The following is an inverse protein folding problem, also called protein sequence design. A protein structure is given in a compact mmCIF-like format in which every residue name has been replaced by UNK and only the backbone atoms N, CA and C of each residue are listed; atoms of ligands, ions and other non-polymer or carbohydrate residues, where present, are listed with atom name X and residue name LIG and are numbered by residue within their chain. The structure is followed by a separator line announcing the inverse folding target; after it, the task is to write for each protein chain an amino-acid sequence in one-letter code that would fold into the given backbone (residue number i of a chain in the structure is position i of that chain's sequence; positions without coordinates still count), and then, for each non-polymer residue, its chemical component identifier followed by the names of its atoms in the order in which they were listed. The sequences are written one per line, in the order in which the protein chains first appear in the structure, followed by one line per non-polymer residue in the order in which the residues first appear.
data_IF_971677415549
#
_entry.id   IF_971677415549
#
_cell.length_a   1.000
_cell.length_b   1.000
_cell.length_c   1.000
_cell.angle_alpha   90.00
_cell.angle_beta   90.00
_cell.angle_gamma   90.00
#
_symmetry.space_group_name_H-M   'P 1'
#
loop_
_entity.id
_entity.type
_entity.pdbx_description
1 polymer ?
#
# COMPACT_ATOMS: atom_id res chain seq x y z
N UNK A 1 22.24 38.33 -45.81
CA UNK A 1 22.74 37.59 -47.68
C UNK A 1 21.16 38.41 -47.70
N UNK A 2 20.72 38.33 -49.23
CA UNK A 2 20.39 38.78 -50.49
C UNK A 2 19.78 37.63 -50.64
N UNK A 3 18.60 37.54 -51.14
CA UNK A 3 18.29 37.75 -52.68
C UNK A 3 18.44 36.53 -53.48
N UNK A 4 17.41 36.61 -54.62
CA UNK A 4 16.18 37.41 -55.11
C UNK A 4 15.07 35.88 -55.00
N UNK A 5 13.68 36.43 -55.09
CA UNK A 5 12.74 37.37 -55.06
C UNK A 5 12.71 37.76 -56.80
N UNK A 6 11.35 37.38 -57.14
CA UNK A 6 11.16 38.31 -58.56
C UNK A 6 9.57 38.62 -58.26
N UNK A 7 8.80 38.87 -58.78
CA UNK A 7 7.03 39.52 -59.17
C UNK A 7 6.97 40.21 -60.42
N UNK A 8 5.71 40.06 -60.63
CA UNK A 8 4.97 40.71 -61.47
C UNK A 8 3.44 40.85 -61.57
N UNK A 9 2.87 41.68 -62.54
CA UNK A 9 1.82 42.57 -61.72
C UNK A 9 0.95 43.64 -62.74
N UNK A 10 -0.41 43.79 -62.65
CA UNK A 10 -1.46 44.27 -63.66
C UNK A 10 -1.74 43.78 -65.16
N UNK A 11 -2.36 44.49 -65.33
CA UNK A 11 -4.22 44.96 -65.09
C UNK A 11 -5.39 44.09 -65.37
N UNK A 12 -6.61 44.37 -64.72
CA UNK A 12 -7.30 45.64 -65.16
C UNK A 12 -8.39 45.17 -66.55
N UNK A 13 -9.51 44.64 -66.72
CA UNK A 13 -10.67 45.38 -65.97
C UNK A 13 -11.66 44.50 -66.04
N UNK A 14 -12.95 44.29 -65.61
CA UNK A 14 -13.66 45.68 -65.61
C UNK A 14 -15.04 45.37 -64.45
N UNK A 15 -15.63 46.52 -63.92
CA UNK A 15 -16.55 45.51 -62.99
C UNK A 15 -18.13 46.04 -63.59
N UNK A 16 -19.72 45.65 -63.43
CA UNK A 16 -20.60 45.86 -62.04
C UNK A 16 -21.23 44.75 -61.43
N UNK A 17 -21.69 44.96 -59.98
CA UNK A 17 -23.18 44.75 -59.22
C UNK A 17 -23.67 43.62 -59.28
N UNK A 18 -24.52 43.37 -58.26
CA UNK A 18 -24.85 43.79 -56.64
C UNK A 18 -24.81 42.95 -56.17
N UNK A 19 -25.16 42.96 -55.09
CA UNK A 19 -25.96 42.47 -53.93
C UNK A 19 -26.58 41.31 -53.84
N UNK A 20 -26.87 40.59 -52.61
CA UNK A 20 -26.02 40.48 -51.55
C UNK A 20 -26.63 39.06 -50.91
N UNK A 21 -26.12 38.97 -49.51
CA UNK A 21 -26.37 37.72 -48.62
C UNK A 21 -27.54 38.16 -47.73
N UNK A 22 -28.20 37.17 -47.26
CA UNK A 22 -28.99 37.14 -46.25
C UNK A 22 -28.63 35.88 -44.86
N UNK A 23 -28.36 36.33 -44.16
CA UNK A 23 -28.12 34.78 -43.12
C UNK A 23 -29.84 34.11 -42.43
N UNK A 24 -29.92 33.25 -42.60
CA UNK A 24 -31.20 32.79 -41.14
C UNK A 24 -30.78 33.71 -39.93
N UNK A 25 -32.03 34.28 -39.73
CA UNK A 25 -32.03 34.09 -37.77
C UNK A 25 -33.19 33.03 -37.55
N UNK A 26 -33.41 32.90 -36.60
CA UNK A 26 -34.75 31.95 -35.32
C UNK A 26 -35.36 32.37 -34.66
N UNK A 27 -36.62 33.19 -33.95
CA UNK A 27 -36.96 33.46 -33.08
C UNK A 27 -38.32 32.72 -33.00
N UNK A 28 -39.18 31.96 -32.02
CA UNK A 28 -40.74 31.89 -31.98
C UNK A 28 -41.42 32.92 -31.09
N UNK A 29 -42.76 32.79 -31.57
CA UNK A 29 -43.65 33.13 -30.53
C UNK A 29 -45.27 32.44 -30.45
N UNK A 30 -45.82 32.02 -29.22
CA UNK A 30 -47.13 31.05 -29.34
C UNK A 30 -48.31 32.00 -29.30
N UNK A 31 -49.19 31.89 -29.30
CA UNK A 31 -50.56 31.72 -28.41
C UNK A 31 -51.22 32.85 -29.27
N UNK A 32 -52.59 32.35 -29.88
CA UNK A 32 -53.65 33.30 -30.09
C UNK A 32 -54.56 33.44 -28.94
N UNK A 33 -55.88 34.18 -29.04
CA UNK A 33 -56.70 34.33 -28.93
C UNK A 33 -57.47 35.96 -28.92
N UNK A 34 -58.26 35.92 -29.59
CA UNK A 34 -59.69 37.24 -29.34
C UNK A 34 -60.00 37.78 -28.80
N UNK A 35 -60.79 39.43 -28.64
CA UNK A 35 -61.71 39.74 -29.28
C UNK A 35 -61.97 40.95 -29.80
N UNK A 36 -62.42 41.74 -30.76
CA UNK A 36 -63.59 41.95 -31.26
C UNK A 36 -63.82 43.09 -32.64
N UNK A 37 -64.44 42.64 -32.99
CA UNK A 37 -64.97 43.69 -34.18
C UNK A 37 -64.40 43.68 -35.42
N UNK A 38 -65.02 44.10 -36.93
CA UNK A 38 -64.73 44.29 -38.19
C UNK A 38 -63.80 43.53 -38.57
N UNK A 39 -64.77 43.14 -39.61
CA UNK A 39 -64.55 42.61 -41.24
C UNK A 39 -63.10 43.29 -42.11
N UNK A 40 -62.68 41.84 -42.26
CA UNK A 40 -62.00 41.71 -43.61
C UNK A 40 -61.90 40.41 -44.47
N UNK A 41 -62.71 40.33 -45.66
CA UNK A 41 -62.70 38.76 -46.36
C UNK A 41 -61.59 38.66 -47.20
N UNK A 42 -60.59 37.14 -46.90
CA UNK A 42 -59.82 36.96 -47.66
C UNK A 42 -60.02 35.48 -48.14
N UNK A 43 -60.98 35.17 -49.09
CA UNK A 43 -61.42 33.53 -49.56
C UNK A 43 -60.03 33.40 -50.15
N UNK A 44 -59.28 31.92 -49.18
CA UNK A 44 -58.62 30.93 -49.79
C UNK A 44 -59.27 29.50 -49.93
N UNK A 45 -59.06 28.66 -50.90
CA UNK A 45 -59.70 27.82 -50.75
C UNK A 45 -58.64 26.61 -50.17
N UNK A 46 -59.09 25.64 -48.88
CA UNK A 46 -58.49 24.66 -48.47
C UNK A 46 -58.64 23.20 -50.01
N UNK A 47 -56.91 23.31 -50.48
CA UNK A 47 -56.71 22.08 -50.85
C UNK A 47 -56.18 21.11 -50.21
N UNK A 48 -56.43 20.10 -49.39
CA UNK A 48 -56.65 19.26 -48.13
C UNK A 48 -55.32 18.00 -49.36
N UNK A 49 -54.25 17.91 -49.06
CA UNK A 49 -53.39 17.17 -49.64
C UNK A 49 -52.96 16.45 -48.47
N UNK A 50 -53.45 15.38 -48.25
CA UNK A 50 -52.44 13.98 -47.85
C UNK A 50 -51.22 13.36 -48.92
N UNK A 51 -50.76 14.09 -49.56
CA UNK A 51 -49.18 13.64 -50.29
C UNK A 51 -48.38 13.87 -49.70
N UNK A 52 -47.91 12.09 -49.96
CA UNK A 52 -46.99 11.60 -49.73
C UNK A 52 -45.64 12.00 -48.89
N UNK A 53 -45.43 11.49 -48.24
CA UNK A 53 -43.89 11.00 -47.88
C UNK A 53 -43.18 9.59 -48.75
N UNK A 54 -43.04 10.96 -49.83
CA UNK A 54 -42.34 9.72 -50.88
C UNK A 54 -40.91 11.00 -51.75
N UNK A 55 -40.78 11.67 -50.78
CA UNK A 55 -39.38 12.52 -51.50
C UNK A 55 -37.85 11.69 -50.83
N UNK A 56 -37.33 11.52 -51.79
CA UNK A 56 -36.20 10.87 -52.33
C UNK A 56 -36.06 9.29 -51.91
N UNK A 57 -36.64 8.72 -52.83
CA UNK A 57 -35.73 7.34 -53.93
C UNK A 57 -35.76 7.89 -55.21
N UNK A 58 -36.60 9.14 -55.74
CA UNK A 58 -35.99 8.89 -57.81
C UNK A 58 -34.84 9.98 -57.62
N UNK A 59 -33.86 10.10 -56.41
CA UNK A 59 -32.54 10.67 -56.85
C UNK A 59 -31.17 9.98 -56.31
N UNK A 60 -31.55 8.64 -56.22
CA UNK A 60 -30.49 7.76 -56.30
C UNK A 60 -29.47 7.83 -57.46
N UNK A 61 -28.84 8.34 -58.02
CA UNK A 61 -28.13 8.59 -59.42
C UNK A 61 -27.03 7.59 -59.24
N UNK A 62 -27.78 5.47 -59.47
CA UNK A 62 -27.12 4.82 -59.97
C UNK A 62 -27.55 4.50 -61.41
N UNK A 63 -27.34 5.28 -62.27
CA UNK A 63 -27.10 5.42 -63.35
C UNK A 63 -25.54 5.24 -64.33
N UNK A 64 -24.64 4.46 -63.91
CA UNK A 64 -23.65 4.58 -64.54
C UNK A 64 -22.37 3.37 -64.03
N UNK A 65 -22.93 2.86 -63.27
CA UNK A 65 -22.12 0.88 -63.23
C UNK A 65 -22.70 -0.29 -63.02
N UNK A 66 -22.23 -1.64 -63.49
CA UNK A 66 -22.43 -2.56 -64.14
C UNK A 66 -23.24 -3.02 -62.24
N UNK A 67 -24.16 -3.36 -62.49
CA UNK A 67 -24.85 -3.63 -60.75
C UNK A 67 -24.92 -5.00 -60.17
N UNK A 68 -24.56 -6.22 -61.13
CA UNK A 68 -24.54 -7.76 -61.34
C UNK A 68 -23.15 -7.92 -60.13
N UNK A 69 -22.59 -7.30 -60.30
CA UNK A 69 -21.21 -7.70 -59.35
C UNK A 69 -20.41 -6.57 -58.35
N UNK A 70 -21.27 -6.20 -57.51
CA UNK A 70 -21.63 -4.96 -56.23
C UNK A 70 -20.03 -6.20 -55.39
N UNK A 71 -19.11 -6.10 -54.49
CA UNK A 71 -18.51 -6.79 -53.88
C UNK A 71 -19.25 -7.16 -52.65
N UNK A 72 -18.87 -7.64 -51.47
CA UNK A 72 -19.37 -8.10 -50.31
C UNK A 72 -18.57 -7.38 -49.30
N UNK A 73 -18.98 -6.55 -48.15
CA UNK A 73 -18.27 -5.55 -47.41
C UNK A 73 -17.17 -6.91 -46.42
N UNK A 74 -16.29 -6.16 -46.04
CA UNK A 74 -15.61 -7.16 -45.79
C UNK A 74 -15.77 -7.26 -43.57
N UNK A 75 -15.38 -7.99 -43.31
CA UNK A 75 -15.64 -8.36 -41.54
C UNK A 75 -14.52 -6.68 -40.81
N UNK A 76 -15.82 -6.20 -40.31
CA UNK A 76 -15.17 -4.83 -39.79
C UNK A 76 -15.91 -4.06 -40.40
N UNK A 77 -17.07 -4.02 -41.61
CA UNK A 77 -17.22 -2.82 -42.81
C UNK A 77 -18.97 -3.43 -43.03
N UNK A 78 -19.75 -2.69 -42.85
CA UNK A 78 -21.44 -2.82 -43.06
C UNK A 78 -21.50 -2.09 -44.73
N UNK A 79 -22.86 -2.89 -45.30
CA UNK A 79 -23.18 -2.11 -46.23
C UNK A 79 -24.79 -1.29 -45.23
N UNK A 80 -24.75 -0.47 -45.61
CA UNK A 80 -26.27 0.55 -44.87
C UNK A 80 -27.11 0.90 -45.90
N UNK A 81 -28.58 0.60 -46.05
CA UNK A 81 -29.22 0.95 -46.88
C UNK A 81 -29.84 2.71 -47.19
N UNK A 82 -29.25 3.24 -46.35
CA UNK A 82 -29.37 4.85 -45.99
C UNK A 82 -28.34 5.25 -47.22
N UNK A 83 -27.50 4.60 -47.12
CA UNK A 83 -26.18 5.04 -47.47
C UNK A 83 -26.61 5.03 -49.19
N UNK A 84 -26.22 6.24 -50.13
CA UNK A 84 -26.11 6.02 -51.30
C UNK A 84 -25.12 5.44 -51.85
N UNK A 85 -24.01 5.18 -51.35
CA UNK A 85 -23.23 4.45 -52.00
C UNK A 85 -23.78 3.02 -51.81
N UNK A 86 -24.44 2.23 -51.03
CA UNK A 86 -24.64 1.25 -50.87
C UNK A 86 -26.19 0.45 -51.50
N UNK A 87 -27.14 1.69 -51.20
CA UNK A 87 -28.48 1.31 -51.96
C UNK A 87 -28.01 1.31 -53.36
N UNK A 88 -27.96 1.50 -54.52
CA UNK A 88 -27.44 1.29 -55.47
C UNK A 88 -27.11 -0.68 -55.79
N UNK A 89 -27.32 -1.16 -54.72
CA UNK A 89 -26.45 -2.34 -54.61
C UNK A 89 -27.99 -3.37 -54.59
N UNK A 90 -28.78 -3.50 -55.19
CA UNK A 90 -30.39 -3.42 -54.72
C UNK A 90 -30.84 -5.00 -54.90
N UNK A 91 -29.91 -6.32 -54.81
CA UNK A 91 -29.98 -7.33 -54.76
C UNK A 91 -28.77 -7.97 -53.46
N UNK A 92 -28.43 -7.39 -52.96
CA UNK A 92 -27.31 -7.89 -52.04
C UNK A 92 -27.40 -7.34 -50.32
N UNK A 93 -27.58 -7.88 -49.23
CA UNK A 93 -27.44 -7.18 -47.85
C UNK A 93 -25.74 -7.64 -47.66
N UNK A 94 -25.47 -6.34 -47.19
CA UNK A 94 -24.04 -6.42 -46.78
C UNK A 94 -23.03 -6.11 -47.94
N UNK A 95 -23.49 -5.53 -49.13
CA UNK A 95 -22.60 -5.32 -50.13
C UNK A 95 -22.87 -3.35 -50.80
N UNK A 96 -21.73 -2.87 -51.42
CA UNK A 96 -21.50 -1.64 -51.68
C UNK A 96 -20.94 -1.77 -53.00
N UNK A 97 -21.28 -0.74 -53.81
CA UNK A 97 -20.71 -0.12 -55.18
C UNK A 97 -19.15 -0.49 -55.58
N UNK A 98 -18.30 -0.05 -54.14
CA UNK A 98 -16.72 -1.05 -54.24
C UNK A 98 -17.12 -0.68 -52.61
N UNK A 99 -15.61 -1.60 -52.10
CA UNK A 99 -15.13 -2.68 -50.61
C UNK A 99 -14.59 -1.12 -50.07
N UNK A 100 -13.98 -0.06 -50.61
CA UNK A 100 -13.67 1.15 -50.35
C UNK A 100 -15.26 1.93 -49.57
N UNK A 101 -15.94 1.94 -50.02
CA UNK A 101 -17.69 2.27 -49.85
C UNK A 101 -18.54 1.55 -48.85
N UNK A 102 -18.15 0.54 -47.84
CA UNK A 102 -18.46 -0.36 -46.81
C UNK A 102 -18.27 0.76 -45.55
N UNK A 103 -19.37 1.03 -45.07
CA UNK A 103 -19.16 2.02 -43.69
C UNK A 103 -18.18 1.04 -42.61
N UNK A 104 -17.69 1.57 -41.92
CA UNK A 104 -16.82 0.79 -41.13
C UNK A 104 -17.73 1.01 -39.66
N UNK A 105 -17.41 -0.30 -38.67
CA UNK A 105 -18.18 -0.12 -37.66
C UNK A 105 -17.21 0.85 -36.40
N UNK A 106 -18.39 1.65 -35.77
CA UNK A 106 -18.26 2.64 -35.30
C UNK A 106 -18.10 1.94 -33.95
N UNK A 107 -16.76 2.48 -33.07
CA UNK A 107 -16.22 2.14 -31.44
C UNK A 107 -17.60 1.65 -31.01
N UNK A 108 -17.69 0.86 -29.96
CA UNK A 108 -18.59 -0.05 -29.14
C UNK A 108 -19.54 -1.32 -30.05
N UNK A 109 -19.20 -1.32 -31.27
CA UNK A 109 -19.84 -2.16 -32.37
C UNK A 109 -18.62 -2.88 -33.24
N UNK A 110 -18.50 -4.35 -33.18
CA UNK A 110 -18.00 -5.52 -34.12
C UNK A 110 -18.78 -5.94 -35.44
N UNK A 111 -18.14 -6.62 -36.22
CA UNK A 111 -18.62 -7.23 -37.29
C UNK A 111 -17.73 -8.34 -37.61
N UNK A 112 -17.92 -9.60 -37.43
CA UNK A 112 -17.23 -11.07 -37.00
C UNK A 112 -17.38 -11.57 -38.79
N UNK A 113 -17.91 -11.35 -39.48
CA UNK A 113 -18.74 -12.23 -40.71
C UNK A 113 -18.17 -10.88 -41.82
N UNK A 114 -17.94 -11.36 -42.85
CA UNK A 114 -18.16 -10.76 -44.23
C UNK A 114 -19.41 -10.62 -44.27
N UNK A 115 -20.02 -9.52 -45.78
CA UNK A 115 -21.80 -9.55 -45.86
C UNK A 115 -22.82 -9.23 -45.05
N UNK A 116 -22.23 -8.99 -43.86
CA UNK A 116 -23.02 -8.60 -42.90
C UNK A 116 -24.16 -7.08 -43.24
N UNK A 117 -25.20 -6.60 -43.12
CA UNK A 117 -25.47 -5.55 -43.20
C UNK A 117 -25.83 -4.25 -41.96
N UNK A 118 -25.44 -5.16 -41.09
CA UNK A 118 -24.97 -4.27 -39.43
C UNK A 118 -24.19 -4.66 -38.49
N UNK A 119 -23.71 -3.70 -38.10
CA UNK A 119 -22.50 -4.13 -37.02
C UNK A 119 -23.29 -4.32 -35.55
N UNK A 120 -22.67 -5.54 -34.89
CA UNK A 120 -23.49 -5.99 -33.44
C UNK A 120 -22.88 -5.27 -32.57
N UNK A 121 -23.47 -4.42 -31.77
CA UNK A 121 -22.91 -3.89 -30.52
C UNK A 121 -22.39 -4.74 -29.80
N UNK A 122 -21.23 -4.31 -28.83
CA UNK A 122 -20.30 -5.48 -27.97
C UNK A 122 -20.92 -5.47 -26.56
N UNK A 123 -21.31 -6.92 -26.62
CA UNK A 123 -21.86 -7.09 -25.42
C UNK A 123 -21.22 -7.16 -23.92
N UNK A 124 -21.97 -7.10 -22.93
CA UNK A 124 -21.67 -6.62 -21.15
C UNK A 124 -19.99 -7.56 -21.21
N UNK A 125 -19.27 -6.98 -20.32
CA UNK A 125 -17.96 -7.67 -20.24
C UNK A 125 -16.88 -7.16 -21.56
N UNK A 126 -17.01 -6.72 -22.22
CA UNK A 126 -16.51 -6.53 -23.55
C UNK A 126 -16.69 -5.10 -24.40
N UNK A 127 -15.79 -4.56 -24.88
CA UNK A 127 -15.43 -3.50 -25.26
C UNK A 127 -14.70 -3.54 -27.07
N UNK A 128 -14.99 -2.15 -27.46
CA UNK A 128 -13.90 -1.70 -28.87
C UNK A 128 -13.97 -0.94 -28.77
N UNK A 129 -12.64 0.12 -28.83
CA UNK A 129 -12.26 1.81 -29.28
C UNK A 129 -12.09 1.71 -30.62
N UNK A 130 -11.28 0.40 -31.31
CA UNK A 130 -11.35 0.37 -32.58
C UNK A 130 -12.26 0.51 -33.70
N UNK A 131 -12.20 1.43 -34.65
CA UNK A 131 -13.29 1.71 -35.92
C UNK A 131 -12.92 0.21 -36.61
N UNK A 132 -14.06 -0.19 -37.42
CA UNK A 132 -13.55 -1.31 -37.95
C UNK A 132 -13.35 -2.90 -37.38
N UNK A 133 -13.20 -3.05 -36.24
CA UNK A 133 -13.59 -3.91 -35.21
C UNK A 133 -14.56 -5.13 -35.82
N UNK A 134 -13.48 -5.93 -35.79
CA UNK A 134 -14.26 -7.61 -36.32
C UNK A 134 -14.22 -8.31 -35.47
N UNK A 135 -14.19 -7.95 -33.89
CA UNK A 135 -14.57 -8.91 -32.43
C UNK A 135 -14.85 -7.74 -31.26
N UNK A 136 -15.45 -7.86 -30.39
CA UNK A 136 -14.90 -7.07 -29.32
C UNK A 136 -14.31 -7.47 -28.83
N UNK A 137 -13.28 -6.95 -27.83
CA UNK A 137 -12.24 -7.25 -27.10
C UNK A 137 -12.85 -7.62 -25.03
N UNK A 138 -13.00 -8.90 -24.75
CA UNK A 138 -13.04 -9.26 -23.50
C UNK A 138 -12.13 -7.93 -22.74
N UNK A 139 -13.00 -7.94 -21.58
CA UNK A 139 -12.52 -7.58 -20.46
C UNK A 139 -11.29 -7.85 -19.44
N UNK A 140 -10.11 -7.65 -19.12
CA UNK A 140 -8.90 -8.40 -18.63
C UNK A 140 -9.11 -8.71 -17.07
N UNK A 141 -9.15 -9.51 -16.31
CA UNK A 141 -9.29 -9.52 -14.85
C UNK A 141 -8.73 -8.15 -14.14
N UNK A 142 -9.12 -7.88 -13.28
CA UNK A 142 -9.54 -6.43 -13.03
C UNK A 142 -10.15 -5.28 -13.30
N UNK A 143 -10.63 -5.61 -14.49
CA UNK A 143 -11.96 -4.67 -15.23
C UNK A 143 -12.72 -4.98 -15.86
N UNK A 144 -14.23 -4.49 -15.75
CA UNK A 144 -15.24 -4.81 -16.07
C UNK A 144 -15.83 -4.27 -16.96
N UNK A 145 -17.11 -4.15 -18.10
CA UNK A 145 -17.93 -3.40 -18.52
C UNK A 145 -19.52 -3.87 -18.05
N UNK A 146 -19.84 -3.11 -17.66
CA UNK A 146 -21.45 -2.79 -16.74
C UNK A 146 -22.36 -2.80 -18.26
N UNK A 147 -22.29 -1.94 -19.03
CA UNK A 147 -23.35 -1.49 -19.95
C UNK A 147 -22.18 -1.83 -21.53
N UNK A 148 -22.73 -2.55 -22.38
CA UNK A 148 -22.85 -2.60 -23.93
C UNK A 148 -22.76 -1.37 -24.02
N UNK A 149 -21.25 -0.62 -24.53
CA UNK A 149 -21.14 0.52 -24.92
C UNK A 149 -19.59 0.39 -25.96
N UNK A 150 -19.30 2.05 -25.75
CA UNK A 150 -18.07 2.30 -27.22
C UNK A 150 -16.82 2.36 -25.82
N UNK A 151 -16.95 2.70 -25.36
CA UNK A 151 -15.55 2.78 -23.69
C UNK A 151 -15.25 1.92 -23.66
N UNK A 152 -14.12 1.70 -22.96
CA UNK A 152 -13.37 1.06 -22.98
C UNK A 152 -13.91 0.49 -21.16
N UNK A 153 -13.18 -1.07 -21.17
CA UNK A 153 -13.49 -1.41 -19.78
C UNK A 153 -12.92 -0.73 -18.51
N UNK A 154 -14.17 -0.75 -17.44
CA UNK A 154 -13.78 0.49 -16.21
C UNK A 154 -12.65 -0.46 -15.35
N UNK A 155 -11.55 0.04 -14.59
CA UNK A 155 -11.34 -0.77 -13.47
C UNK A 155 -11.92 -0.65 -12.03
N UNK A 156 -11.68 -2.09 -12.01
CA UNK A 156 -12.07 -2.03 -10.32
C UNK A 156 -11.60 -0.87 -9.30
N UNK A 157 -12.32 -0.72 -8.69
CA UNK A 157 -12.21 0.24 -7.54
C UNK A 157 -11.67 -0.01 -6.52
N UNK A 158 -10.72 0.59 -5.55
CA UNK A 158 -10.23 -0.04 -4.03
C UNK A 158 -11.68 -0.36 -3.33
N UNK A 159 -10.78 -1.24 -2.48
CA UNK A 159 -12.26 -2.25 -1.74
C UNK A 159 -13.07 -3.26 -2.57
N UNK A 160 -12.49 -2.99 -4.51
CA UNK A 160 -13.20 -4.39 -5.56
C UNK A 160 -11.86 -4.97 -6.20
N UNK A 161 -12.10 -6.31 -6.23
CA UNK A 161 -11.77 -7.25 -7.80
C UNK A 161 -12.78 -7.74 -8.63
N UNK A 162 -12.16 -8.39 -9.86
CA UNK A 162 -12.41 -9.11 -10.54
C UNK A 162 -11.84 -10.26 -11.19
N UNK A 163 -11.81 -11.57 -10.44
CA UNK A 163 -10.56 -12.45 -11.42
C UNK A 163 -11.13 -13.17 -12.51
N UNK A 164 -12.09 -13.40 -13.02
CA UNK A 164 -12.76 -13.50 -14.02
C UNK A 164 -12.51 -12.62 -15.38
N UNK A 165 -12.08 -12.63 -16.38
CA UNK A 165 -12.07 -12.34 -17.56
C UNK A 165 -13.54 -12.34 -18.16
N UNK A 166 -13.63 -11.22 -19.00
CA UNK A 166 -15.12 -10.63 -19.54
C UNK A 166 -16.51 -9.85 -18.23
N UNK A 167 -15.10 -9.84 -17.22
CA UNK A 167 -16.26 -9.34 -16.07
C UNK A 167 -17.35 -7.87 -16.21
N UNK A 168 -18.80 -8.21 -15.46
CA UNK A 168 -19.79 -7.18 -16.18
C UNK A 168 -19.73 -6.45 -14.54
N UNK A 169 -19.17 -6.82 -13.92
CA UNK A 169 -18.97 -5.98 -12.33
C UNK A 169 -17.84 -6.25 -11.29
N UNK A 170 -17.36 -5.39 -10.24
CA UNK A 170 -16.35 -5.99 -9.12
C UNK A 170 -16.90 -6.22 -8.51
N UNK A 171 -16.54 -7.23 -8.10
CA UNK A 171 -16.79 -8.02 -6.64
C UNK A 171 -15.83 -7.00 -5.38
N UNK A 172 -16.83 -6.83 -3.96
CA UNK A 172 -15.80 -6.56 -3.25
C UNK A 172 -14.93 -7.64 -2.48
N UNK A 173 -14.07 -6.90 -2.17
CA UNK A 173 -12.78 -7.72 -0.85
C UNK A 173 -13.73 -8.41 0.17
N UNK A 174 -13.80 -10.27 0.58
CA UNK A 174 -14.01 -10.18 1.57
C UNK A 174 -13.54 -9.98 3.01
N UNK A 175 -14.51 -10.18 4.17
CA UNK A 175 -13.71 -9.86 5.62
C UNK A 175 -12.45 -10.57 5.72
N UNK A 176 -11.53 -9.69 6.03
CA UNK A 176 -10.19 -10.02 6.25
C UNK A 176 -9.58 -9.60 4.55
N UNK A 177 -9.44 -9.21 3.93
CA UNK A 177 -9.06 -9.01 2.40
C UNK A 177 -9.47 -7.31 2.56
N UNK A 178 -8.37 -6.79 1.74
CA UNK A 178 -8.21 -5.39 1.27
C UNK A 178 -8.09 -5.08 0.28
N UNK A 179 -7.97 -3.73 -0.83
CA UNK A 179 -7.41 -3.45 -1.90
C UNK A 179 -7.25 -2.07 -1.84
N UNK A 180 -5.97 -1.76 -1.74
CA UNK A 180 -5.46 -0.24 -1.93
C UNK A 180 -5.74 0.39 -3.65
N UNK A 181 -5.55 -0.75 -4.76
CA UNK A 181 -5.06 -0.51 -5.73
C UNK A 181 -5.96 -0.62 -6.65
N UNK A 182 -6.20 0.72 -7.66
CA UNK A 182 -7.64 0.01 -9.21
C UNK A 182 -6.97 -1.05 -10.24
N UNK A 183 -7.93 -1.54 -10.73
CA UNK A 183 -7.54 -2.25 -11.88
C UNK A 183 -7.29 -4.02 -11.18
N UNK A 184 -7.49 -4.07 -10.30
CA UNK A 184 -7.07 -5.66 -9.36
C UNK A 184 -7.57 -6.82 -9.32
N UNK A 185 -7.15 -7.77 -10.16
CA UNK A 185 -7.66 -8.94 -10.49
C UNK A 185 -8.48 -10.02 -8.90
N UNK A 186 -7.58 -9.65 -7.92
CA UNK A 186 -7.60 -10.02 -6.65
C UNK A 186 -7.33 -9.44 -5.50
N UNK A 187 -7.85 -9.42 -4.19
CA UNK A 187 -7.69 -8.53 -2.81
C UNK A 187 -6.27 -9.24 -1.85
N UNK A 188 -5.72 -8.67 -1.45
CA UNK A 188 -4.72 -9.16 -0.32
C UNK A 188 -5.50 -8.96 0.40
N UNK A 189 -4.80 -10.48 1.27
CA UNK A 189 -5.19 -10.61 2.56
C UNK A 189 -4.19 -9.74 3.53
N UNK A 190 -4.99 -9.05 4.67
CA UNK A 190 -4.44 -8.41 5.79
C UNK A 190 -3.69 -9.31 6.65
N UNK A 191 -2.27 -8.38 6.61
CA UNK A 191 -1.23 -9.04 7.64
C UNK A 191 -1.33 -9.38 8.55
N UNK A 192 -0.46 -9.54 9.25
CA UNK A 192 -0.56 -10.07 10.53
C UNK A 192 -0.20 -8.46 12.02
N UNK A 193 -1.21 -8.44 13.14
CA UNK A 193 -1.26 -7.00 13.36
C UNK A 193 -2.44 -5.87 12.62
N UNK A 194 -2.62 -6.48 11.78
CA UNK A 194 -4.05 -5.49 10.98
C UNK A 194 -5.19 -6.64 11.10
N UNK A 195 -6.33 -6.43 10.86
CA UNK A 195 -7.81 -6.56 10.71
C UNK A 195 -8.44 -5.89 9.41
N UNK A 196 -9.57 -6.43 9.18
CA UNK A 196 -10.56 -6.13 7.91
C UNK A 196 -12.01 -6.71 8.41
N UNK A 197 -12.62 -5.87 9.25
CA UNK A 197 -14.13 -6.53 9.44
C UNK A 197 -15.15 -6.49 8.99
N UNK A 198 -14.98 -5.55 7.84
CA UNK A 198 -16.25 -4.99 6.81
C UNK A 198 -15.98 -5.52 5.10
N UNK A 199 -16.91 -5.76 4.77
CA UNK A 199 -16.53 -6.21 3.18
C UNK A 199 -16.14 -5.09 2.44
N UNK A 200 -15.04 -4.81 1.22
CA UNK A 200 -14.33 -3.96 0.70
C UNK A 200 -13.59 -2.62 1.36
N UNK A 201 -13.11 -3.33 2.15
CA UNK A 201 -11.60 -2.73 2.94
C UNK A 201 -10.63 -2.61 1.62
N UNK A 202 -10.57 -0.75 2.12
CA UNK A 202 -9.50 -0.19 1.40
C UNK A 202 -7.78 -0.54 1.44
N UNK A 203 -8.07 -0.49 3.02
CA UNK A 203 -6.83 -0.74 3.62
C UNK A 203 -7.11 -1.41 4.64
N UNK A 204 -6.55 -2.57 5.65
CA UNK A 204 -6.39 -3.20 6.71
C UNK A 204 -6.15 -2.01 7.64
N UNK A 205 -7.06 -2.12 9.12
CA UNK A 205 -6.92 -1.06 10.24
C UNK A 205 -5.54 -1.74 11.25
N UNK A 206 -4.83 -1.66 11.53
CA UNK A 206 -3.36 -1.70 12.18
C UNK A 206 -4.26 -1.78 13.86
N UNK A 207 -4.11 -3.03 14.75
CA UNK A 207 -5.17 -3.32 16.15
C UNK A 207 -4.26 -1.93 17.06
N UNK A 208 -5.01 -1.94 17.83
CA UNK A 208 -4.65 -1.21 19.05
C UNK A 208 -3.70 -1.11 19.70
N UNK A 209 -3.18 -0.79 20.38
CA UNK A 209 -2.35 -0.93 22.04
C UNK A 209 -3.44 -1.72 23.07
N UNK A 210 -2.84 -2.82 23.64
CA UNK A 210 -3.50 -3.89 24.07
C UNK A 210 -3.84 -5.04 23.53
N UNK A 211 -3.62 -5.11 22.32
CA UNK A 211 -4.21 -5.97 20.87
C UNK A 211 -3.97 -6.39 19.93
N UNK A 212 -3.75 -7.47 19.51
CA UNK A 212 -2.93 -7.88 18.78
C UNK A 212 -3.99 -8.91 17.37
N UNK A 213 -3.48 -9.03 16.21
CA UNK A 213 -3.88 -10.01 15.10
C UNK A 213 -2.90 -10.82 14.72
N UNK A 214 -2.83 -12.09 15.74
CA UNK A 214 -1.84 -13.47 15.25
C UNK A 214 -1.55 -14.15 13.75
N UNK A 215 -2.99 -13.88 13.29
CA UNK A 215 -3.27 -14.61 12.02
C UNK A 215 -3.55 -13.46 10.40
N UNK A 216 -2.83 -14.16 9.68
CA UNK A 216 -2.84 -13.57 8.26
C UNK A 216 -4.58 -13.35 8.02
N UNK A 217 -5.51 -12.13 7.74
CA UNK A 217 -6.90 -12.18 7.25
C UNK A 217 -7.72 -11.88 8.36
N UNK A 218 -7.09 -11.67 9.77
CA UNK A 218 -8.21 -11.57 10.92
C UNK A 218 -8.91 -10.32 10.46
N UNK A 219 -10.59 -10.57 11.28
CA UNK A 219 -11.56 -9.97 10.92
C UNK A 219 -11.57 -8.75 12.27
N UNK A 220 -10.96 -9.03 13.58
CA UNK A 220 -10.87 -8.20 14.46
C UNK A 220 -9.40 -8.35 15.29
N UNK A 221 -9.49 -7.89 16.12
CA UNK A 221 -7.74 -7.85 17.19
C UNK A 221 -8.65 -8.68 18.58
N UNK A 222 -7.60 -9.30 18.78
CA UNK A 222 -7.57 -10.25 20.16
C UNK A 222 -6.74 -9.33 21.11
N UNK A 223 -7.27 -9.78 22.51
CA UNK A 223 -6.52 -8.73 23.91
C UNK A 223 -4.86 -9.36 23.83
N UNK A 224 -4.03 -9.22 24.06
CA UNK A 224 -2.81 -9.56 25.11
C UNK A 224 -3.72 -10.23 25.56
N UNK A 225 -2.26 -11.72 25.40
CA UNK A 225 -2.74 -12.48 26.87
C UNK A 225 -1.74 -12.15 28.00
N UNK A 226 -2.26 -12.80 29.37
CA UNK A 226 -1.38 -12.17 30.30
C UNK A 226 0.11 -12.91 30.25
N UNK A 227 1.15 -12.08 31.01
CA UNK A 227 2.34 -12.08 30.76
C UNK A 227 2.99 -11.75 29.46
N UNK A 228 1.68 -10.67 28.50
CA UNK A 228 2.22 -10.44 27.06
C UNK A 228 1.53 -8.42 27.78
N UNK A 229 2.44 -7.97 26.64
CA UNK A 229 1.60 -6.64 26.31
C UNK A 229 2.05 -5.79 24.78
N UNK A 230 0.96 -4.64 24.55
CA UNK A 230 1.63 -3.80 23.41
C UNK A 230 1.16 -2.36 23.83
N UNK A 231 2.16 -1.49 23.75
CA UNK A 231 2.40 -0.53 24.35
C UNK A 231 1.65 0.79 22.86
N UNK A 232 1.87 0.45 21.47
CA UNK A 232 1.58 1.22 20.74
C UNK A 232 0.96 0.84 19.33
N UNK A 233 0.51 0.96 18.86
CA UNK A 233 0.00 0.73 17.14
C UNK A 233 0.80 0.19 16.50
N UNK A 234 2.06 1.33 16.16
CA UNK A 234 3.10 0.82 15.44
C UNK A 234 4.16 -0.59 16.02
N UNK A 235 3.89 -1.20 16.60
CA UNK A 235 3.74 -2.80 16.75
C UNK A 235 2.72 -3.53 16.05
N UNK A 236 3.42 -4.92 15.81
CA UNK A 236 2.14 -5.34 15.02
C UNK A 236 1.62 -6.70 16.29
N UNK A 237 2.12 -7.22 17.05
CA UNK A 237 1.69 -8.54 17.74
C UNK A 237 2.39 -7.65 19.73
N UNK A 238 1.84 -8.55 20.27
CA UNK A 238 2.20 -8.69 21.91
C UNK A 238 3.65 -8.92 22.05
N UNK A 239 4.57 -8.50 22.75
CA UNK A 239 5.12 -8.72 23.48
C UNK A 239 5.57 -9.45 24.66
N UNK A 240 6.19 -10.89 25.15
CA UNK A 240 6.14 -10.78 26.52
C UNK A 240 6.93 -9.91 27.40
N UNK A 241 6.27 -9.88 28.35
CA UNK A 241 7.12 -8.84 29.84
C UNK A 241 8.73 -9.74 29.82
N UNK A 242 9.45 -8.63 29.91
CA UNK A 242 11.02 -9.45 30.58
C UNK A 242 10.99 -9.86 31.77
N UNK A 243 12.11 -11.17 31.98
CA UNK A 243 12.25 -11.17 33.33
C UNK A 243 12.43 -10.24 34.68
N UNK A 244 11.54 -10.41 35.26
CA UNK A 244 11.88 -9.42 36.65
C UNK A 244 10.41 -8.73 36.71
N UNK A 245 9.41 -8.49 35.33
CA UNK A 245 8.54 -7.79 35.02
C UNK A 245 7.33 -8.82 34.65
N UNK A 246 5.73 -8.29 35.13
CA UNK A 246 4.74 -9.41 35.29
C UNK A 246 3.80 -8.42 35.12
N UNK A 247 2.43 -9.13 33.84
CA UNK A 247 1.43 -8.57 33.87
C UNK A 247 0.02 -10.18 34.30
N UNK A 248 -0.86 -9.88 34.25
CA UNK A 248 -1.76 -11.26 34.88
C UNK A 248 -2.98 -10.59 34.14
N UNK A 249 -2.90 -9.58 34.01
CA UNK A 249 -4.49 -8.88 32.89
C UNK A 249 -4.22 -9.33 31.29
N UNK A 250 -5.60 -9.34 30.95
CA UNK A 250 -5.53 -9.17 29.10
C UNK A 250 -5.56 -7.98 28.98
N UNK A 251 -5.35 -7.39 27.28
CA UNK A 251 -5.58 -6.04 26.84
C UNK A 251 -4.56 -5.41 27.18
N UNK A 252 -3.40 -5.54 27.70
CA UNK A 252 -2.54 -4.87 28.72
C UNK A 252 -1.19 -4.08 27.98
N UNK A 253 -1.26 -2.59 27.92
CA UNK A 253 -0.27 -1.87 27.35
C UNK A 253 1.17 -2.01 27.91
N UNK A 254 1.09 -2.16 29.01
CA UNK A 254 2.95 -1.95 29.90
C UNK A 254 2.63 -3.52 30.86
N UNK A 255 3.71 -4.08 31.04
CA UNK A 255 4.17 -4.92 32.17
C UNK A 255 4.74 -4.07 33.30
N UNK A 256 4.27 -4.40 34.57
CA UNK A 256 4.53 -4.19 36.00
C UNK A 256 5.95 -4.75 36.13
N UNK A 257 6.62 -3.72 36.96
CA UNK A 257 8.25 -4.35 37.42
C UNK A 257 7.90 -4.93 39.02
N UNK A 258 8.06 -6.27 39.24
CA UNK A 258 8.41 -6.89 40.24
C UNK A 258 8.34 -6.14 41.81
N UNK A 259 7.64 -5.96 42.44
CA UNK A 259 7.52 -5.17 43.84
C UNK A 259 8.72 -5.77 44.30
N UNK A 260 9.39 -4.93 45.45
CA UNK A 260 10.26 -5.13 46.56
C UNK A 260 9.63 -6.64 47.45
N UNK A 261 10.12 -7.29 47.80
CA UNK A 261 9.84 -8.40 49.00
C UNK A 261 9.22 -9.45 47.92
N UNK A 262 8.69 -9.49 46.67
CA UNK A 262 8.46 -10.35 45.79
C UNK A 262 9.32 -10.91 44.81
N UNK A 263 9.40 -11.77 44.16
CA UNK A 263 10.17 -12.43 43.01
C UNK A 263 8.60 -12.80 41.89
N UNK A 264 9.30 -12.73 40.68
CA UNK A 264 8.33 -13.05 39.43
C UNK A 264 8.94 -13.67 39.01
N UNK A 265 8.75 -15.32 39.15
CA UNK A 265 9.70 -15.79 38.07
C UNK A 265 8.81 -16.13 36.60
N UNK A 266 7.33 -16.46 36.33
CA UNK A 266 6.84 -16.31 35.15
C UNK A 266 6.22 -14.70 35.11
N UNK A 267 5.57 -14.60 34.46
CA UNK A 267 5.31 -13.33 33.55
C UNK A 267 3.96 -12.89 33.63
N UNK A 268 3.11 -14.29 33.96
CA UNK A 268 1.31 -14.05 33.52
C UNK A 268 1.08 -14.12 34.82
N UNK A 269 1.56 -14.43 36.22
CA UNK A 269 1.61 -15.07 37.46
C UNK A 269 1.74 -13.60 38.11
N UNK A 270 0.69 -13.14 39.40
CA UNK A 270 1.39 -12.88 40.42
C UNK A 270 2.34 -12.87 41.11
N UNK A 271 3.22 -11.61 41.76
CA UNK A 271 3.82 -11.75 42.28
C UNK A 271 3.91 -12.62 43.75
N UNK A 272 5.68 -13.42 43.68
CA UNK A 272 5.49 -14.39 45.13
C UNK A 272 6.41 -13.98 46.18
N UNK A 273 5.81 -14.16 47.22
CA UNK A 273 6.46 -13.08 48.36
C UNK A 273 7.76 -13.95 49.03
N UNK A 274 8.75 -13.00 49.11
CA UNK A 274 9.93 -13.83 49.67
C UNK A 274 9.96 -14.53 51.20
N UNK A 275 10.62 -15.32 51.13
CA UNK A 275 11.05 -16.13 52.40
C UNK A 275 12.09 -15.44 53.83
N UNK A 276 11.66 -15.72 54.80
CA UNK A 276 12.60 -15.33 55.81
C UNK A 276 13.89 -15.88 55.42
N UNK A 277 15.00 -14.72 55.89
CA UNK A 277 16.50 -15.64 55.55
C UNK A 277 16.53 -15.10 53.79
N UNK A 278 15.92 -14.35 53.01
CA UNK A 278 16.05 -13.98 51.38
C UNK A 278 15.65 -12.39 51.88
N UNK A 279 15.72 -12.15 50.67
CA UNK A 279 15.64 -10.77 49.84
C UNK A 279 15.37 -10.69 48.76
N UNK A 280 14.75 -9.83 48.33
CA UNK A 280 14.46 -9.35 46.69
C UNK A 280 13.71 -8.19 46.30
N UNK A 281 15.04 -7.32 45.60
CA UNK A 281 14.96 -6.19 44.91
C UNK A 281 13.89 -6.01 44.23
N UNK A 282 13.60 -4.80 43.53
CA UNK A 282 12.53 -4.41 42.61
C UNK A 282 12.93 -5.31 41.62
N UNK A 283 12.08 -5.88 41.01
CA UNK A 283 12.64 -6.70 39.43
C UNK A 283 13.10 -8.27 40.03
N UNK A 284 13.26 -8.69 40.94
CA UNK A 284 13.57 -9.74 41.24
C UNK A 284 12.89 -11.16 40.26
N UNK A 285 13.64 -12.25 40.03
CA UNK A 285 13.00 -13.14 39.01
C UNK A 285 13.12 -14.74 39.80
N UNK A 286 14.00 -14.67 41.01
CA UNK A 286 13.96 -15.56 42.17
C UNK A 286 14.49 -14.93 43.14
N UNK A 287 14.24 -15.59 44.90
CA UNK A 287 15.01 -15.26 46.07
C UNK A 287 16.34 -15.09 45.98
N UNK A 288 16.85 -13.70 46.99
CA UNK A 288 18.69 -13.82 47.10
C UNK A 288 18.71 -14.32 48.75
N UNK A 289 20.15 -14.91 48.95
CA UNK A 289 19.66 -15.70 49.98
C UNK A 289 20.96 -15.07 50.89
N UNK A 290 20.52 -14.53 52.02
CA UNK A 290 21.98 -14.41 52.84
C UNK A 290 22.43 -15.18 53.51
N UNK A 291 23.73 -15.11 53.43
CA UNK A 291 25.08 -16.19 54.28
C UNK A 291 24.86 -16.06 56.02
N UNK A 292 23.45 -16.79 56.01
CA UNK A 292 23.98 -17.06 57.86
C UNK A 292 24.86 -17.95 58.32
N UNK A 293 25.41 -17.76 59.10
CA UNK A 293 25.07 -16.67 60.36
C UNK A 293 25.53 -15.49 59.88
N UNK A 294 26.58 -15.46 59.04
CA UNK A 294 27.43 -13.87 58.77
C UNK A 294 26.70 -12.91 58.37
N UNK A 295 25.52 -12.87 57.76
CA UNK A 295 24.66 -11.82 57.22
C UNK A 295 23.16 -12.30 57.52
N UNK A 296 22.90 -10.82 57.60
CA UNK A 296 21.39 -10.61 57.86
C UNK A 296 20.84 -10.00 56.64
N UNK A 297 19.56 -10.10 56.30
CA UNK A 297 18.69 -9.05 55.53
C UNK A 297 18.79 -7.49 55.95
N UNK A 298 18.84 -6.58 55.28
CA UNK A 298 18.60 -5.24 55.80
C UNK A 298 17.66 -4.49 55.21
N UNK A 299 16.94 -3.51 55.61
CA UNK A 299 15.40 -2.71 55.21
C UNK A 299 15.40 -2.75 54.48
N UNK A 300 16.59 -2.36 52.91
CA UNK A 300 16.92 -1.74 52.06
C UNK A 300 17.36 -2.77 50.83
N UNK A 301 16.86 -4.25 51.61
CA UNK A 301 16.58 -5.37 50.06
C UNK A 301 18.04 -5.67 50.19
N UNK A 302 19.01 -5.69 51.00
CA UNK A 302 20.15 -6.63 50.49
C UNK A 302 20.57 -7.56 51.86
N UNK A 303 22.11 -8.02 51.64
CA UNK A 303 22.60 -8.58 53.52
C UNK A 303 23.82 -7.70 53.69
N UNK A 304 23.38 -7.28 55.05
CA UNK A 304 24.52 -6.92 55.93
C UNK A 304 25.26 -7.29 57.14
N UNK A 305 26.46 -7.26 56.88
CA UNK A 305 26.97 -8.25 58.23
C UNK A 305 26.28 -8.35 59.62
N UNK A 306 26.55 -9.35 60.28
CA UNK A 306 25.77 -9.32 61.86
C UNK A 306 26.98 -8.64 63.12
N UNK A 307 26.56 -8.25 63.68
CA UNK A 307 28.04 -7.63 64.54
C UNK A 307 28.48 -8.66 65.22
N UNK A 308 27.76 -9.55 65.49
CA UNK A 308 29.06 -10.97 65.85
C UNK A 308 29.95 -11.15 64.83
N UNK A 309 29.70 -10.91 63.56
CA UNK A 309 30.57 -11.44 62.48
C UNK A 309 31.31 -10.36 62.83
N UNK A 310 30.90 -9.00 62.31
CA UNK A 310 31.94 -7.96 62.95
C UNK A 310 32.54 -7.79 64.03
N UNK A 311 32.54 -8.24 65.03
CA UNK A 311 33.40 -8.07 66.17
C UNK A 311 33.87 -9.24 66.04
N UNK A 312 33.75 -10.57 65.21
CA UNK A 312 35.26 -11.63 64.66
C UNK A 312 36.24 -10.78 63.95
N UNK A 313 35.70 -10.63 62.88
CA UNK A 313 36.94 -10.03 61.73
C UNK A 313 37.78 -8.80 62.85
N UNK A 314 36.62 -7.56 63.60
CA UNK A 314 37.52 -6.62 64.36
C UNK A 314 38.54 -6.81 65.00
N UNK A 315 38.17 -8.44 65.80
CA UNK A 315 39.04 -8.89 67.15
C UNK A 315 40.25 -9.25 66.16
N UNK A 316 40.04 -10.41 64.80
CA UNK A 316 40.91 -11.02 64.57
C UNK A 316 42.20 -10.07 63.76
N UNK A 317 41.71 -8.89 63.08
CA UNK A 317 42.64 -7.70 63.10
C UNK A 317 43.33 -7.04 63.88
N UNK A 318 42.41 -7.00 65.24
CA UNK A 318 43.50 -6.66 66.22
C UNK A 318 44.38 -7.10 66.75
N UNK A 319 44.47 -8.93 66.86
CA UNK A 319 45.58 -9.87 67.29
C UNK A 319 46.41 -9.66 65.76
N UNK A 320 46.11 -9.51 64.64
CA UNK A 320 47.07 -9.37 63.60
C UNK A 320 47.85 -8.39 63.88
N UNK A 321 47.47 -7.38 63.54
CA UNK A 321 48.31 -5.66 64.42
C UNK A 321 49.62 -6.14 65.52
N UNK A 322 48.56 -6.77 66.44
CA UNK A 322 49.83 -7.02 67.44
C UNK A 322 50.65 -8.13 66.95
N UNK A 323 50.17 -9.10 66.37
CA UNK A 323 50.99 -10.09 65.94
C UNK A 323 52.31 -9.86 65.13
N UNK A 324 51.89 -8.55 64.10
CA UNK A 324 52.63 -7.60 63.06
C UNK A 324 53.59 -6.73 64.19
N UNK A 325 52.59 -6.21 64.92
CA UNK A 325 53.58 -5.02 65.68
C UNK A 325 55.04 -5.85 66.57
N UNK A 326 54.58 -7.35 66.95
CA UNK A 326 55.54 -8.49 67.82
C UNK A 326 56.89 -8.64 66.84
N UNK A 327 56.18 -8.53 65.69
CA UNK A 327 57.42 -9.60 64.67
C UNK A 327 58.30 -8.41 63.91
N UNK A 328 57.73 -7.22 64.05
CA UNK A 328 58.04 -5.90 63.48
C UNK A 328 59.59 -5.34 64.77
N UNK A 329 59.10 -5.72 65.65
CA UNK A 329 60.31 -5.05 67.11
C UNK A 329 60.69 -6.19 67.34
N UNK A 330 60.53 -7.48 66.84
CA UNK A 330 61.50 -8.37 66.55
C UNK A 330 63.06 -7.83 65.64
N UNK A 331 62.39 -7.74 64.81
CA UNK A 331 63.28 -7.71 63.16
C UNK A 331 64.09 -6.50 63.41
N UNK A 332 63.99 -5.44 63.74
CA UNK A 332 64.56 -4.40 64.36
C UNK A 332 65.22 -4.25 65.67
N UNK A 333 64.91 -5.03 66.75
CA UNK A 333 65.93 -5.54 67.52
C UNK A 333 66.96 -6.38 66.71
N UNK A 334 66.50 -7.49 66.09
CA UNK A 334 67.54 -8.02 65.04
C UNK A 334 68.60 -7.48 64.20
N UNK A 335 68.17 -6.55 63.59
CA UNK A 335 69.16 -5.34 62.65
C UNK A 335 69.43 -4.86 63.60
N UNK A 336 69.60 -4.18 65.18
CA UNK A 336 70.12 -3.34 65.95
C UNK A 336 71.43 -4.52 66.65
N UNK A 337 71.49 -5.83 66.60
CA UNK A 337 72.32 -6.54 66.97
C UNK A 337 73.32 -6.87 66.06
N UNK A 338 73.44 -6.75 64.81
CA UNK A 338 74.43 -6.95 63.40
C UNK A 338 75.00 -5.22 63.52
N UNK A 339 76.43 -5.45 63.72
CA UNK A 339 77.27 -4.69 63.49
C UNK A 339 77.46 -3.93 62.28
N UNK A 340 77.27 -2.75 61.97
CA UNK A 340 77.58 -1.84 60.55
C UNK A 340 79.12 -2.52 60.08
N UNK A 341 79.13 -3.36 58.62
CA UNK A 341 80.00 -3.90 57.93
C UNK A 341 80.15 -2.52 57.06
N UNK A 342 81.27 -1.91 57.41
CA UNK A 342 82.37 -0.72 56.15
C UNK A 342 81.53 -0.96 55.06
N UNK A 343 81.47 0.70 54.49
CA UNK A 343 81.02 1.19 53.30
C UNK A 343 82.65 1.45 52.63
N UNK A 344 83.16 0.80 51.60
CA UNK A 344 84.60 1.22 50.99
C UNK A 344 83.75 2.75 49.72
N UNK A 345 84.98 3.25 49.51
CA UNK A 345 84.84 4.80 48.71
C UNK A 345 85.75 4.76 47.57
N UNK A 346 85.33 5.43 46.27
CA UNK A 346 86.04 5.78 45.20
C UNK A 346 86.69 5.03 44.41
N UNK A 347 86.28 4.57 43.55
CA UNK A 347 87.18 5.36 42.18
C UNK A 347 85.96 5.72 41.03
N UNK A 348 86.55 6.33 40.17
CA UNK A 348 86.15 6.37 38.58
C UNK A 348 86.42 5.75 37.28
N UNK A 349 85.64 4.91 36.40
CA UNK A 349 85.52 5.42 34.66
C UNK A 349 84.30 4.78 33.58
N UNK A 350 84.20 5.81 33.37
CA UNK A 350 83.24 5.10 31.77
C UNK A 350 82.32 3.99 31.89
N UNK A 351 81.41 4.75 30.00
CA UNK A 351 80.48 3.71 29.20
C UNK A 351 79.81 3.10 29.26
N UNK A 352 78.27 3.41 28.86
CA UNK A 352 77.29 3.48 27.90
C UNK A 352 78.07 2.19 27.21
N UNK A 353 77.17 1.45 26.11
CA UNK A 353 75.49 1.28 26.32
C UNK A 353 75.23 -0.02 25.96
N UNK A 354 73.58 -0.36 25.66
CA UNK A 354 73.16 -1.27 24.82
C UNK A 354 72.81 -2.72 25.05
N UNK A 355 71.11 -2.65 24.96
CA UNK A 355 70.67 -4.41 24.41
C UNK A 355 71.08 -5.91 24.99
N UNK A 356 70.12 -6.43 25.12
CA UNK A 356 68.90 -7.01 24.35
C UNK A 356 67.92 -8.11 25.34
N UNK A 357 67.27 -8.63 24.38
CA UNK A 357 66.90 -10.14 24.58
C UNK A 357 66.20 -10.62 25.59
N UNK A 358 64.77 -10.90 26.02
CA UNK A 358 64.14 -11.70 25.65
C UNK A 358 63.91 -12.49 27.11
N UNK A 359 63.17 -13.86 27.12
CA UNK A 359 62.17 -13.61 26.71
C UNK A 359 60.28 -14.28 27.75
N UNK A 360 59.05 -14.67 27.06
CA UNK A 360 58.31 -15.78 27.81
C UNK A 360 57.92 -15.48 29.19
N UNK A 361 56.45 -15.97 29.69
CA UNK A 361 55.59 -16.64 28.88
C UNK A 361 54.21 -15.79 29.30
N UNK A 362 53.26 -15.92 28.74
CA UNK A 362 51.58 -15.98 28.77
C UNK A 362 51.29 -17.17 29.42
N UNK A 363 49.86 -16.93 29.91
CA UNK A 363 48.99 -17.96 28.62
C UNK A 363 47.58 -16.82 28.58
N UNK A 364 47.11 -16.66 27.33
CA UNK A 364 45.94 -16.42 26.80
C UNK A 364 44.67 -17.86 26.69
N UNK A 365 43.87 -18.07 27.41
CA UNK A 365 43.08 -18.78 26.46
C UNK A 365 41.76 -18.36 26.07
N UNK A 366 41.09 -18.07 24.97
CA UNK A 366 39.65 -17.73 24.41
C UNK A 366 39.22 -19.42 24.78
N UNK A 367 37.46 -19.43 24.82
CA UNK A 367 36.83 -20.57 24.50
C UNK A 367 35.60 -19.89 23.71
N UNK A 368 35.35 -20.95 23.06
CA UNK A 368 34.21 -20.65 22.12
C UNK A 368 32.87 -20.47 22.88
#
# INVERSE_FOLDING_TARGET
MKLFNASKFQHGTNRPRTKGLLNFDFTEHLSCLVVLSSIFVCAFTFVNDNSEFQVQLDKLNCTGTHFDNCPVCLAGTYADEESIWCGCCTNGTGRCQDVEKCLSCKAGFAQPKTGQNTCNKCPQGHSTKIEGARNCSGCRPGTFKSKASFELCEECTPGTNTSSPNSTSCGRCPIGYYQSDYGQAQCNICPQGSYCDEVGCVVCLGCPEGQEARKFGAKNCTECIPGTYKENKGRTLCRKCKPGWYNTAFGQRKCEQCPRNYFCPQTDRLPIPCTVGSYCPPGSTAMEWCSSPFFKVDQNDGCVPTVEFIALVASLSVVAIIVATLILLKIVRSSRSRPAMNAPKLEISERQPLTSTEESSAPIYAGL
#
